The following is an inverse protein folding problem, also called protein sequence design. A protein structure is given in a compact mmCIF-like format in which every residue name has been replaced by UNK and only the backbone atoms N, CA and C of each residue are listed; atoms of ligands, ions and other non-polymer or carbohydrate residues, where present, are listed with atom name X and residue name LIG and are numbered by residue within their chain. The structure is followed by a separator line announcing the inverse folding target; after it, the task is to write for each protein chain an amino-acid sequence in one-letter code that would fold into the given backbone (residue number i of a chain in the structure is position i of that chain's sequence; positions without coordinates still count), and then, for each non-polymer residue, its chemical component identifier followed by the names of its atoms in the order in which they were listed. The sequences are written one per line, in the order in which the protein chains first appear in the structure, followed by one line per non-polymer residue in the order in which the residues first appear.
data_IF_798894046579
#
_entry.id   IF_798894046579
#
_cell.length_a   1.000
_cell.length_b   1.000
_cell.length_c   1.000
_cell.angle_alpha   90.00
_cell.angle_beta   90.00
_cell.angle_gamma   90.00
#
_symmetry.space_group_name_H-M   'P 1'
#
loop_
_entity.id
_entity.type
_entity.pdbx_description
1 polymer ?
#
# COMPACT_ATOMS: atom_id res chain seq x y z
N UNK A 1 -14.26 -1.44 -1.12
CA UNK A 1 -12.51 -2.05 -1.19
C UNK A 1 -11.93 -0.79 -1.44
N UNK A 2 -12.72 0.43 -2.50
CA UNK A 2 -11.94 1.96 -2.02
C UNK A 2 -11.44 2.66 -0.91
N UNK A 3 -12.96 2.16 -0.30
CA UNK A 3 -12.87 3.21 1.10
C UNK A 3 -11.90 2.32 1.83
N UNK A 4 -11.38 1.17 1.83
CA UNK A 4 -10.24 0.59 2.88
C UNK A 4 -8.93 0.55 2.58
N UNK A 5 -8.54 1.51 1.35
CA UNK A 5 -7.57 1.65 0.07
C UNK A 5 -7.44 3.07 0.68
N UNK A 6 -8.12 4.28 0.80
CA UNK A 6 -8.25 5.32 1.69
C UNK A 6 -7.65 4.92 2.91
N UNK A 7 -8.63 4.64 3.83
CA UNK A 7 -8.48 4.24 4.99
C UNK A 7 -7.11 4.15 5.37
N UNK A 8 -6.46 2.99 5.27
CA UNK A 8 -5.11 2.47 4.47
C UNK A 8 -3.85 3.35 4.20
N UNK A 9 -4.64 4.28 2.96
CA UNK A 9 -3.05 5.27 2.62
C UNK A 9 -3.55 6.32 3.82
N UNK A 10 -4.60 6.75 4.90
CA UNK A 10 -4.93 7.96 5.66
C UNK A 10 -3.51 7.32 6.61
N UNK A 11 -3.92 5.78 7.03
CA UNK A 11 -3.01 5.34 8.50
C UNK A 11 -1.69 5.50 8.10
N UNK A 12 -1.26 5.16 6.68
CA UNK A 12 0.62 5.17 6.44
C UNK A 12 0.74 6.47 6.30
N UNK A 13 -0.01 7.26 5.99
CA UNK A 13 0.76 9.08 6.34
C UNK A 13 0.59 9.63 7.68
N UNK A 14 -0.45 9.06 8.26
CA UNK A 14 -0.40 9.10 9.85
C UNK A 14 1.14 8.53 10.78
N UNK A 15 0.67 6.64 10.19
CA UNK A 15 2.49 6.74 10.81
C UNK A 15 3.52 7.37 10.43
N UNK A 16 4.04 7.84 9.50
CA UNK A 16 4.75 8.23 8.29
C UNK A 16 4.93 9.52 8.91
N UNK A 17 4.08 10.48 9.49
CA UNK A 17 4.14 11.61 10.12
C UNK A 17 4.83 11.29 11.41
N UNK A 18 4.67 9.97 12.18
CA UNK A 18 4.98 9.88 13.80
C UNK A 18 6.56 9.70 13.48
N UNK A 19 6.58 9.01 12.39
CA UNK A 19 8.34 8.49 12.38
C UNK A 19 9.34 10.03 11.56
N UNK A 20 8.77 10.57 11.07
CA UNK A 20 9.48 12.07 10.66
C UNK A 20 10.06 12.53 11.66
N UNK A 21 8.65 12.63 12.42
CA UNK A 21 9.05 13.58 13.99
C UNK A 21 9.95 12.95 14.58
N UNK A 22 9.41 11.98 14.83
CA UNK A 22 10.82 10.82 15.57
C UNK A 22 12.37 11.05 15.17
N UNK A 23 12.25 10.64 13.72
CA UNK A 23 13.83 11.13 13.29
C UNK A 23 14.12 12.63 13.59
N UNK A 24 13.77 13.59 13.55
CA UNK A 24 14.02 15.43 13.70
C UNK A 24 14.07 15.04 15.17
N UNK A 25 13.56 14.33 16.11
CA UNK A 25 13.92 14.12 17.79
C UNK A 25 15.25 13.58 17.45
N UNK A 26 15.45 12.47 17.33
CA UNK A 26 16.94 11.48 17.03
C UNK A 26 17.81 12.24 16.74
N UNK A 27 17.60 13.31 15.63
CA UNK A 27 18.90 13.86 15.26
C UNK A 27 19.01 15.25 16.17
N UNK A 28 18.64 15.97 16.95
CA UNK A 28 18.31 16.59 17.80
C UNK A 28 19.33 16.30 19.35
N UNK A 29 19.00 15.04 19.45
CA UNK A 29 19.58 14.14 20.80
C UNK A 29 20.93 13.96 19.70
N UNK A 30 21.33 13.22 19.13
CA UNK A 30 22.46 12.85 18.29
C UNK A 30 23.85 14.67 18.39
N UNK A 31 22.80 15.32 18.23
CA UNK A 31 23.77 16.48 18.07
C UNK A 31 24.16 16.94 19.10
N UNK A 32 23.37 16.87 20.24
CA UNK A 32 23.55 17.60 21.73
C UNK A 32 24.26 16.41 22.61
N UNK A 33 24.49 14.86 22.10
CA UNK A 33 25.59 14.18 22.38
C UNK A 33 26.43 14.26 21.66
N UNK A 34 27.05 14.14 20.83
CA UNK A 34 28.14 14.25 19.90
C UNK A 34 28.66 16.04 20.76
N UNK A 35 27.98 16.83 20.33
CA UNK A 35 28.54 18.08 21.06
C UNK A 35 28.94 18.25 22.50
N UNK A 36 28.57 17.17 23.39
CA UNK A 36 29.03 17.15 24.52
C UNK A 36 30.02 15.88 24.73
N UNK A 37 30.77 15.47 23.24
CA UNK A 37 31.95 14.50 23.24
C UNK A 37 31.70 13.03 23.66
N UNK A 38 29.89 12.97 23.64
CA UNK A 38 29.57 11.22 23.88
C UNK A 38 29.56 10.62 22.08
N UNK A 39 29.71 9.42 22.02
CA UNK A 39 29.17 8.36 20.88
C UNK A 39 28.16 8.00 21.55
N UNK A 40 27.18 8.49 20.60
CA UNK A 40 25.64 7.87 20.78
C UNK A 40 24.66 6.81 19.85
N UNK A 41 25.54 5.94 20.00
CA UNK A 41 25.62 4.52 19.28
C UNK A 41 23.85 4.42 18.92
N UNK A 42 23.09 3.66 20.69
CA UNK A 42 22.17 3.18 20.38
C UNK A 42 21.21 4.39 19.56
N UNK A 43 21.38 5.65 19.77
CA UNK A 43 20.73 7.14 18.95
C UNK A 43 20.90 6.76 17.53
N UNK A 44 21.89 6.61 16.90
CA UNK A 44 21.82 6.09 15.90
C UNK A 44 21.69 5.12 15.38
N UNK A 45 21.50 3.51 15.74
CA UNK A 45 20.71 2.68 15.48
C UNK A 45 19.61 2.42 15.46
N UNK A 46 18.72 3.54 16.46
CA UNK A 46 17.35 3.75 16.81
C UNK A 46 17.12 4.79 15.23
N UNK A 47 17.78 5.97 14.75
CA UNK A 47 17.27 6.62 13.72
C UNK A 47 17.77 6.01 12.24
N UNK A 48 18.35 4.46 12.90
CA UNK A 48 18.24 3.74 11.40
C UNK A 48 17.36 3.26 11.23
N UNK A 49 16.56 2.74 12.35
CA UNK A 49 15.51 1.69 12.46
C UNK A 49 14.73 2.32 11.90
N UNK A 50 14.00 3.75 12.18
CA UNK A 50 12.95 4.45 11.98
C UNK A 50 13.27 4.68 10.79
N UNK A 51 13.98 4.96 9.89
CA UNK A 51 14.85 5.76 8.91
C UNK A 51 14.03 4.52 7.91
N UNK A 52 14.31 2.98 7.92
CA UNK A 52 13.70 2.52 7.40
C UNK A 52 12.18 2.48 7.67
N UNK A 53 11.84 2.08 8.22
CA UNK A 53 10.46 2.00 7.97
C UNK A 53 9.98 3.26 7.37
N UNK A 54 10.16 4.55 7.28
CA UNK A 54 9.57 5.71 6.50
C UNK A 54 9.85 4.90 5.25
N UNK A 55 11.41 4.27 4.88
CA UNK A 55 11.63 4.16 3.44
C UNK A 55 11.03 2.81 3.07
N UNK A 56 10.53 2.41 3.63
CA UNK A 56 9.27 1.07 3.45
C UNK A 56 7.86 1.66 2.98
N UNK A 57 7.18 3.06 3.24
CA UNK A 57 6.35 3.85 2.66
C UNK A 57 6.35 4.89 1.66
N UNK A 58 7.52 5.17 1.54
CA UNK A 58 8.34 6.39 0.56
C UNK A 58 9.76 6.20 0.52
N UNK A 59 10.20 6.51 -1.26
CA UNK A 59 11.19 6.71 -1.58
C UNK A 59 11.64 8.04 -1.25
N UNK A 60 13.01 7.65 -0.24
CA UNK A 60 13.63 8.62 0.61
C UNK A 60 15.39 8.41 0.01
N UNK A 61 15.83 9.77 0.55
CA UNK A 61 17.44 9.97 0.14
C UNK A 61 17.14 10.35 1.65
N UNK A 62 18.67 10.07 2.20
CA UNK A 62 19.41 10.19 3.52
C UNK A 62 20.47 10.73 3.51
N UNK A 63 20.95 12.60 3.96
CA UNK A 63 22.00 13.06 3.64
C UNK A 63 22.38 13.60 5.26
N UNK A 64 23.88 12.64 5.38
CA UNK A 64 24.53 12.65 7.04
C UNK A 64 25.40 14.09 6.88
N UNK A 65 24.76 14.69 7.55
CA UNK A 65 25.73 16.48 8.40
C UNK A 65 26.97 15.76 9.13
N UNK A 66 27.73 16.97 8.85
CA UNK A 66 28.72 16.96 9.86
C UNK A 66 28.91 17.40 11.35
N UNK A 67 27.64 17.47 11.81
CA UNK A 67 27.25 17.79 13.06
C UNK A 67 26.47 16.41 13.80
N UNK A 68 26.79 15.51 12.79
CA UNK A 68 25.73 13.99 12.88
C UNK A 68 24.13 14.03 12.92
N UNK A 69 23.29 15.05 12.23
CA UNK A 69 22.27 15.24 12.09
C UNK A 69 22.02 14.63 10.61
N UNK A 70 20.92 14.23 10.07
CA UNK A 70 20.39 14.12 8.57
C UNK A 70 19.65 14.84 8.44
N UNK A 71 19.56 15.29 6.80
CA UNK A 71 18.18 15.00 5.88
C UNK A 71 18.00 14.26 5.51
N UNK A 72 16.45 14.35 5.59
CA UNK A 72 15.42 13.41 4.81
C UNK A 72 14.88 13.94 4.22
N UNK A 73 15.02 13.41 2.69
CA UNK A 73 14.69 14.02 1.06
C UNK A 73 13.37 12.82 0.86
N UNK A 74 12.17 13.04 -0.10
CA UNK A 74 11.62 12.46 -1.07
C UNK A 74 11.51 12.86 -2.01
N UNK A 75 12.48 12.57 -2.99
CA UNK A 75 11.86 13.21 -4.87
C UNK A 75 11.81 14.62 -5.04
N UNK A 76 13.35 15.29 -4.68
CA UNK A 76 13.59 16.28 -4.29
C UNK A 76 12.67 17.30 -2.99
N UNK A 77 11.84 16.89 -2.40
CA UNK A 77 11.38 17.59 -0.98
C UNK A 77 11.85 17.27 -0.09
N UNK A 78 12.33 18.27 1.06
CA UNK A 78 12.48 18.24 2.22
C UNK A 78 11.97 17.86 3.38
N UNK A 79 11.81 16.49 3.91
CA UNK A 79 10.74 16.50 5.07
C UNK A 79 10.94 15.97 6.38
N UNK A 80 12.66 16.09 6.86
CA UNK A 80 13.35 16.47 7.80
C UNK A 80 14.75 16.90 7.38
N UNK A 81 14.87 18.28 8.38
CA UNK A 81 16.07 19.02 8.62
C UNK A 81 16.58 19.19 9.78
N UNK A 82 17.21 18.48 10.00
CA UNK A 82 17.89 18.70 11.61
C UNK A 82 16.81 18.21 12.72
N UNK A 83 16.19 19.24 13.82
CA UNK A 83 15.52 18.88 14.88
C UNK A 83 13.72 19.23 13.83
N UNK A 84 13.75 19.65 12.68
CA UNK A 84 12.43 19.81 12.34
C UNK A 84 11.71 18.55 11.45
N UNK A 85 10.90 18.84 11.38
CA UNK A 85 9.94 17.66 10.30
C UNK A 85 9.15 18.51 9.48
N UNK A 86 8.90 18.04 8.12
CA UNK A 86 7.30 18.96 7.44
C UNK A 86 6.46 17.57 7.71
N UNK A 87 5.51 17.89 7.94
CA UNK A 87 4.20 16.60 7.93
C UNK A 87 3.40 16.76 6.56
N UNK A 88 2.88 15.42 6.45
CA UNK A 88 2.34 15.16 4.75
C UNK A 88 0.87 14.88 5.70
N UNK A 89 0.04 15.57 4.62
CA UNK A 89 -1.51 14.81 4.46
C UNK A 89 -2.05 14.14 3.61
N UNK A 90 -3.06 13.82 3.39
CA UNK A 90 -3.84 13.27 2.27
C UNK A 90 -4.71 13.64 1.76
N UNK A 91 -4.88 14.14 0.30
CA UNK A 91 -5.69 14.64 -0.17
C UNK A 91 -6.46 13.94 -1.24
N UNK A 92 -7.20 13.67 -2.41
CA UNK A 92 -8.41 13.07 -3.10
C UNK A 92 -8.56 13.42 -3.77
N UNK A 93 -8.23 13.27 -4.79
CA UNK A 93 -8.33 13.43 -6.79
C UNK A 93 -9.97 13.39 -6.68
N UNK A 94 -10.83 13.93 -7.40
CA UNK A 94 -12.13 13.95 -8.16
C UNK A 94 -12.57 12.43 -8.45
N UNK A 95 -11.72 11.30 -9.07
CA UNK A 95 -11.59 9.84 -8.61
C UNK A 95 -11.72 9.45 -7.44
N UNK A 96 -11.20 10.30 -6.71
CA UNK A 96 -11.06 9.11 -4.95
C UNK A 96 -9.93 8.81 -5.22
N UNK A 97 -8.78 8.56 -6.13
CA UNK A 97 -7.11 8.06 -5.77
C UNK A 97 -6.51 9.51 -4.78
N UNK A 98 -5.78 8.68 -3.61
CA UNK A 98 -5.57 9.03 -2.91
C UNK A 98 -3.79 10.06 -3.33
N UNK A 99 -3.59 10.65 -2.73
CA UNK A 99 -2.02 11.73 -2.53
C UNK A 99 -1.65 12.57 -2.08
N UNK A 100 -0.29 12.26 -1.38
CA UNK A 100 0.63 12.70 -0.23
C UNK A 100 0.56 13.81 -0.68
N UNK A 101 0.29 15.26 0.34
CA UNK A 101 0.84 16.64 0.32
C UNK A 101 1.48 17.22 1.16
N UNK A 102 2.64 17.74 0.99
CA UNK A 102 3.22 18.36 1.92
C UNK A 102 2.08 19.41 3.02
N UNK A 103 1.80 19.39 4.29
CA UNK A 103 0.78 20.43 4.84
C UNK A 103 0.77 21.98 4.68
N UNK A 104 2.20 22.30 5.10
CA UNK A 104 2.99 23.61 5.30
C UNK A 104 2.43 24.23 4.02
N UNK A 105 2.85 24.03 2.49
CA UNK A 105 2.69 23.99 1.14
C UNK A 105 1.87 23.96 0.47
N UNK A 106 1.06 22.69 0.70
CA UNK A 106 0.56 21.76 -0.06
C UNK A 106 1.09 21.18 -1.48
N UNK A 107 2.36 20.96 -1.67
CA UNK A 107 3.13 20.55 -2.36
C UNK A 107 3.08 19.19 -2.72
N UNK A 108 2.36 18.53 -3.79
CA UNK A 108 2.59 17.25 -4.60
C UNK A 108 3.48 16.45 -4.16
N UNK A 109 3.67 15.42 -2.86
CA UNK A 109 4.88 14.41 -2.97
C UNK A 109 4.99 13.45 -4.07
N UNK A 110 5.72 13.44 -5.01
CA UNK A 110 5.62 12.49 -6.17
C UNK A 110 5.93 10.64 -5.79
N UNK A 111 4.79 9.92 -5.47
CA UNK A 111 4.88 8.45 -5.32
C UNK A 111 5.17 7.75 -5.79
N UNK A 112 6.38 7.36 -5.94
CA UNK A 112 7.54 6.79 -7.25
C UNK A 112 7.33 5.15 -6.71
N UNK A 113 7.48 5.09 -5.01
CA UNK A 113 8.19 3.39 -4.66
C UNK A 113 7.85 3.75 -3.14
N UNK A 114 7.30 2.18 -2.83
CA UNK A 114 6.87 1.93 -1.64
C UNK A 114 5.28 1.95 -1.48
N UNK A 115 5.11 1.75 -0.24
CA UNK A 115 3.36 1.08 0.42
C UNK A 115 2.58 2.53 -0.36
N UNK A 116 2.59 3.54 0.21
CA UNK A 116 1.94 4.84 -0.56
C UNK A 116 1.47 4.94 -1.66
N UNK A 117 2.99 4.54 -3.17
CA UNK A 117 3.02 4.49 -4.48
C UNK A 117 2.41 3.39 -4.66
N UNK A 118 2.05 1.88 -3.95
CA UNK A 118 1.48 1.06 -4.17
C UNK A 118 0.18 0.99 -3.70
N UNK A 119 -0.45 1.53 -2.84
CA UNK A 119 -1.70 2.33 -2.40
C UNK A 119 -2.37 2.66 -3.49
N UNK A 120 -1.76 4.17 -3.73
CA UNK A 120 -2.51 4.62 -4.94
C UNK A 120 -2.32 4.20 -6.32
N UNK A 121 -1.33 3.31 -6.46
CA UNK A 121 -1.24 2.80 -7.96
C UNK A 121 -2.43 1.65 -7.97
N UNK A 122 -2.82 0.96 -7.03
CA UNK A 122 -3.66 0.01 -6.60
C UNK A 122 -5.04 0.49 -6.79
N UNK A 123 -5.39 1.66 -5.97
CA UNK A 123 -6.25 3.23 -6.17
C UNK A 123 -6.73 3.28 -8.01
N UNK A 124 -5.52 3.89 -8.32
CA UNK A 124 -6.02 4.26 -9.91
C UNK A 124 -6.16 3.42 -10.78
N UNK A 125 -5.20 2.38 -11.12
CA UNK A 125 -4.78 1.44 -12.19
C UNK A 125 -5.96 0.48 -11.70
N UNK A 126 -6.03 -0.31 -10.46
CA UNK A 126 -6.78 -1.89 -10.30
C UNK A 126 -8.58 -1.77 -10.07
N UNK A 127 -8.70 -0.86 -9.10
CA UNK A 127 -9.92 -0.28 -8.84
C UNK A 127 -10.61 0.00 -9.72
N UNK A 128 -10.28 1.47 -10.61
CA UNK A 128 -10.75 2.12 -11.81
C UNK A 128 -11.18 1.38 -12.62
N UNK A 129 -9.81 0.61 -13.07
CA UNK A 129 -10.13 -0.73 -14.61
C UNK A 129 -10.97 -1.15 -14.28
N UNK A 130 -11.26 -2.17 -13.31
CA UNK A 130 -12.26 -3.56 -12.97
C UNK A 130 -13.57 -2.05 -12.92
N UNK A 131 -13.96 -1.26 -12.14
CA UNK A 131 -15.02 -0.43 -12.34
C UNK A 131 -15.77 0.10 -13.32
N UNK A 132 -14.27 0.71 -14.38
CA UNK A 132 -14.95 0.97 -15.86
C UNK A 132 -14.99 -0.16 -16.51
N UNK A 133 -14.56 -1.23 -16.80
CA UNK A 133 -14.87 -2.76 -17.12
C UNK A 133 -16.42 -3.54 -17.01
N UNK A 134 -16.60 -3.27 -15.35
CA UNK A 134 -18.14 -3.57 -14.77
C UNK A 134 -19.12 -2.69 -15.50
N UNK A 135 -18.92 -1.28 -15.17
CA UNK A 135 -19.57 -0.58 -16.00
C UNK A 135 -20.16 -0.70 -17.43
N UNK A 136 -19.06 -0.97 -18.31
CA UNK A 136 -19.36 -0.74 -19.93
C UNK A 136 -19.95 -2.39 -19.71
N UNK A 137 -20.03 -3.17 -19.10
CA UNK A 137 -20.96 -4.50 -19.27
C UNK A 137 -22.06 -4.33 -18.66
N UNK A 138 -22.18 -3.81 -17.51
CA UNK A 138 -23.64 -3.28 -17.41
C UNK A 138 -24.33 -2.67 -18.44
N UNK A 139 -23.10 -1.64 -18.89
CA UNK A 139 -24.29 -0.41 -19.54
C UNK A 139 -24.92 -0.94 -21.48
N UNK A 140 -23.79 -1.98 -21.38
CA UNK A 140 -24.25 -2.36 -22.67
C UNK A 140 -25.11 -4.08 -22.64
N UNK A 141 -25.28 -4.40 -21.42
CA UNK A 141 -26.69 -5.58 -21.11
C UNK A 141 -27.81 -4.78 -20.81
N UNK A 142 -27.24 -3.63 -20.23
CA UNK A 142 -29.02 -3.04 -19.80
C UNK A 142 -29.73 -1.94 -21.41
N UNK A 143 -28.32 -1.96 -22.23
CA UNK A 143 -28.77 -1.23 -23.57
C UNK A 143 -29.56 -2.67 -24.35
N UNK A 144 -28.76 -3.42 -24.38
CA UNK A 144 -29.32 -5.07 -24.92
C UNK A 144 -30.68 -5.23 -24.60
N UNK A 145 -30.64 -5.58 -23.71
CA UNK A 145 -31.96 -5.70 -22.71
C UNK A 145 -33.64 -4.55 -22.95
N UNK A 146 -32.87 -3.14 -23.37
CA UNK A 146 -33.97 -2.37 -23.31
C UNK A 146 -33.75 -2.26 -24.84
N UNK A 147 -33.49 -2.65 -25.44
CA UNK A 147 -33.34 -2.66 -27.12
C UNK A 147 -34.56 -3.84 -27.38
N UNK A 148 -34.30 -4.87 -27.28
CA UNK A 148 -35.31 -6.25 -27.31
C UNK A 148 -36.68 -6.40 -26.19
N UNK A 149 -36.41 -5.50 -25.18
CA UNK A 149 -37.98 -5.36 -24.39
C UNK A 149 -38.67 -3.94 -25.26
N UNK A 150 -37.87 -2.93 -25.85
CA UNK A 150 -38.47 -1.95 -26.48
C UNK A 150 -39.20 -2.86 -27.25
N UNK A 151 -38.62 -3.52 -28.80
CA UNK A 151 -39.53 -4.16 -29.37
C UNK A 151 -40.29 -5.28 -29.08
N UNK A 152 -40.58 -5.64 -28.02
CA UNK A 152 -41.83 -6.72 -27.66
C UNK A 152 -43.51 -5.54 -27.11
N UNK A 153 -44.21 -6.75 -26.97
CA UNK A 153 -45.47 -6.54 -26.12
C UNK A 153 -45.71 -6.74 -24.71
N UNK A 154 -45.91 -5.93 -24.20
CA UNK A 154 -46.86 -6.42 -22.94
C UNK A 154 -48.29 -7.10 -22.80
N UNK A 155 -48.21 -7.74 -22.08
CA UNK A 155 -49.90 -8.11 -21.55
C UNK A 155 -51.08 -7.28 -21.68
N UNK A 156 -50.96 -6.26 -21.41
CA UNK A 156 -51.54 -4.93 -22.08
C UNK A 156 -51.29 -4.57 -23.16
N UNK A 157 -50.84 -4.53 -23.84
CA UNK A 157 -50.87 -4.52 -25.11
C UNK A 157 -49.70 -3.11 -25.40
N UNK A 158 -48.95 -2.62 -24.43
CA UNK A 158 -47.99 -1.75 -24.38
C UNK A 158 -47.13 -2.13 -24.78
N UNK A 159 -45.96 -1.33 -25.53
CA UNK A 159 -44.86 -1.47 -26.71
C UNK A 159 -43.75 -0.45 -26.15
N UNK A 160 -42.69 -0.17 -26.53
CA UNK A 160 -41.51 0.86 -26.65
C UNK A 160 -41.41 0.81 -25.00
N UNK A 161 -41.75 0.42 -24.44
CA UNK A 161 -41.11 0.84 -22.97
C UNK A 161 -39.78 0.34 -22.68
N UNK A 162 -38.71 1.18 -22.41
CA UNK A 162 -37.31 0.72 -21.27
C UNK A 162 -37.60 -0.10 -20.40
N UNK A 163 -37.02 -1.58 -19.98
CA UNK A 163 -36.97 -2.17 -19.04
C UNK A 163 -36.19 -1.40 -18.05
N UNK A 164 -34.73 -0.81 -18.33
CA UNK A 164 -33.91 -0.18 -17.23
C UNK A 164 -33.51 1.22 -17.59
N UNK A 165 -33.80 2.06 -16.80
CA UNK A 165 -33.46 3.55 -16.77
C UNK A 165 -32.44 3.90 -16.28
N UNK A 166 -32.06 5.01 -16.45
CA UNK A 166 -30.90 5.64 -15.69
C UNK A 166 -31.04 6.86 -14.70
N UNK A 167 -30.75 6.60 -13.60
CA UNK A 167 -31.08 7.53 -12.65
C UNK A 167 -29.48 8.28 -11.70
N UNK A 168 -29.48 9.24 -12.32
CA UNK A 168 -28.32 9.47 -11.55
C UNK A 168 -26.95 9.02 -11.82
N UNK A 169 -27.06 8.52 -13.07
CA UNK A 169 -25.61 7.50 -13.06
C UNK A 169 -25.88 5.82 -13.03
N UNK A 170 -26.98 5.45 -12.42
CA UNK A 170 -27.13 3.87 -11.98
C UNK A 170 -28.62 3.46 -12.81
N UNK A 171 -28.01 2.46 -13.10
CA UNK A 171 -29.37 1.72 -14.07
C UNK A 171 -30.18 1.13 -12.98
N UNK A 172 -31.71 1.29 -13.26
CA UNK A 172 -32.64 1.33 -12.05
C UNK A 172 -33.87 0.37 -13.05
N UNK A 173 -34.47 -0.66 -12.53
CA UNK A 173 -35.69 -0.86 -13.22
C UNK A 173 -36.72 0.05 -13.22
N UNK A 174 -37.56 0.02 -14.50
CA UNK A 174 -38.40 1.44 -14.71
C UNK A 174 -39.61 1.21 -13.88
N UNK A 175 -39.51 2.39 -13.22
CA UNK A 175 -40.55 2.30 -12.02
C UNK A 175 -42.39 2.36 -12.78
N UNK A 176 -42.07 2.24 -14.16
CA UNK A 176 -43.48 2.32 -15.07
C UNK A 176 -43.69 0.85 -14.61
N UNK A 177 -43.02 -0.49 -15.22
CA UNK A 177 -42.93 -1.61 -14.96
C UNK A 177 -43.29 -2.23 -13.59
N UNK A 178 -42.12 -1.18 -12.65
CA UNK A 178 -42.56 -1.78 -11.10
C UNK A 178 -43.73 -1.73 -10.96
N UNK A 179 -44.73 -0.74 -10.94
CA UNK A 179 -46.46 -0.47 -10.72
C UNK A 179 -46.92 -1.12 -11.72
N UNK A 180 -47.15 -1.56 -13.11
CA UNK A 180 -47.74 -2.58 -13.68
C UNK A 180 -46.87 -3.45 -14.53
N UNK A 181 -46.66 -4.70 -13.89
CA UNK A 181 -46.00 -5.68 -14.36
C UNK A 181 -46.33 -6.16 -15.60
N UNK A 182 -47.64 -5.92 -15.85
CA UNK A 182 -48.49 -6.80 -17.19
C UNK A 182 -47.58 -6.01 -18.75
N UNK A 183 -47.07 -4.73 -18.47
CA UNK A 183 -46.04 -3.79 -18.84
C UNK A 183 -44.55 -4.40 -19.29
N UNK A 184 -44.49 -5.31 -18.37
CA UNK A 184 -43.32 -6.55 -19.22
C UNK A 184 -43.17 -6.54 -20.75
N UNK A 185 -42.37 -6.44 -21.66
CA UNK A 185 -42.26 -7.12 -22.66
C UNK A 185 -42.00 -8.13 -22.77
N UNK A 186 -42.89 -9.04 -22.89
CA UNK A 186 -42.31 -10.77 -23.13
C UNK A 186 -42.48 -11.49 -24.49
N UNK A 187 -43.44 -10.82 -25.60
CA UNK A 187 -43.73 -11.30 -26.38
C UNK A 187 -43.34 -10.36 -27.60
N UNK A 188 -43.41 -11.35 -29.09
CA UNK A 188 -42.68 -10.39 -30.27
C UNK A 188 -43.96 -9.98 -31.13
N UNK A 189 -44.96 -10.83 -30.55
CA UNK A 189 -46.23 -10.49 -31.35
C UNK A 189 -47.47 -9.98 -30.65
N UNK A 190 -47.43 -9.54 -29.93
CA UNK A 190 -48.48 -9.05 -28.84
C UNK A 190 -49.26 -10.56 -28.08
N UNK A 191 -49.69 -11.71 -28.65
CA UNK A 191 -49.87 -13.17 -28.23
C UNK A 191 -49.59 -13.28 -27.05
N UNK A 192 -51.27 -13.95 -26.81
CA UNK A 192 -50.75 -14.51 -25.00
C UNK A 192 -50.31 -15.63 -24.92
N UNK A 193 -49.07 -16.27 -24.05
CA UNK A 193 -48.73 -17.34 -24.18
C UNK A 193 -47.36 -17.18 -25.16
N UNK A 194 -46.79 -16.20 -26.10
CA UNK A 194 -45.76 -16.06 -26.77
C UNK A 194 -44.39 -15.39 -25.75
N UNK A 195 -43.47 -15.84 -25.50
CA UNK A 195 -42.47 -15.41 -24.95
C UNK A 195 -40.95 -15.43 -25.70
N UNK A 196 -41.32 -14.79 -26.34
CA UNK A 196 -40.13 -14.80 -27.49
C UNK A 196 -38.87 -13.99 -26.87
N UNK A 197 -39.41 -12.60 -26.70
CA UNK A 197 -38.65 -11.61 -26.24
C UNK A 197 -37.88 -12.18 -25.11
N UNK A 198 -38.99 -12.81 -23.97
CA UNK A 198 -37.79 -12.91 -22.75
C UNK A 198 -37.00 -14.07 -23.24
N UNK A 199 -37.01 -15.06 -23.65
CA UNK A 199 -36.34 -15.94 -24.53
C UNK A 199 -35.31 -15.25 -24.76
N UNK A 200 -35.20 -14.37 -25.70
CA UNK A 200 -34.00 -13.76 -26.60
C UNK A 200 -33.15 -12.81 -25.38
N UNK A 201 -33.88 -12.02 -24.90
CA UNK A 201 -33.22 -11.53 -23.66
C UNK A 201 -32.70 -12.67 -22.38
N UNK A 202 -33.03 -13.62 -22.34
CA UNK A 202 -32.56 -14.90 -22.03
C UNK A 202 -30.76 -15.43 -22.70
N UNK A 203 -31.24 -15.08 -23.41
CA UNK A 203 -29.79 -15.64 -24.68
C UNK A 203 -28.38 -14.54 -24.44
N UNK A 204 -28.96 -13.35 -24.60
CA UNK A 204 -27.66 -12.63 -24.16
C UNK A 204 -27.09 -12.44 -23.35
N UNK A 205 -26.78 -13.88 -22.13
CA UNK A 205 -25.78 -13.88 -21.20
C UNK A 205 -24.78 -14.77 -22.31
N UNK A 206 -25.37 -15.48 -23.46
CA UNK A 206 -24.12 -16.15 -24.28
C UNK A 206 -23.83 -15.71 -25.69
N UNK A 207 -25.23 -14.71 -25.61
CA UNK A 207 -24.83 -14.01 -27.41
C UNK A 207 -23.72 -12.66 -27.17
N UNK A 208 -23.11 -12.91 -28.39
CA UNK A 208 -21.96 -11.91 -28.29
C UNK A 208 -22.99 -10.52 -28.74
N UNK A 209 -22.49 -9.26 -28.05
CA UNK A 209 -22.94 -7.95 -28.05
C UNK A 209 -22.23 -7.04 -28.59
N UNK A 210 -22.51 -6.49 -29.33
CA UNK A 210 -21.69 -5.56 -30.05
C UNK A 210 -20.69 -4.60 -29.33
N UNK A 211 -21.65 -3.92 -28.20
CA UNK A 211 -21.16 -2.53 -27.48
C UNK A 211 -19.52 -3.42 -26.40
N UNK A 212 -19.89 -4.81 -26.39
CA UNK A 212 -18.50 -5.78 -25.61
C UNK A 212 -17.61 -6.18 -26.81
N UNK A 213 -17.57 -5.74 -28.02
CA UNK A 213 -16.52 -6.15 -29.01
C UNK A 213 -16.68 -7.50 -29.63
N UNK A 214 -18.08 -7.72 -29.65
CA UNK A 214 -18.11 -9.28 -30.08
C UNK A 214 -18.70 -10.44 -28.84
N UNK A 215 -18.04 -10.01 -27.56
CA UNK A 215 -18.00 -10.98 -26.69
C UNK A 215 -19.40 -11.17 -25.91
N UNK A 216 -19.68 -12.19 -25.15
CA UNK A 216 -21.22 -12.65 -24.46
C UNK A 216 -20.74 -11.41 -22.78
N UNK A 217 -21.63 -11.51 -22.50
CA UNK A 217 -21.46 -10.70 -21.29
C UNK A 217 -20.85 -11.98 -20.33
N UNK A 218 -21.17 -13.11 -20.29
CA UNK A 218 -20.58 -13.69 -19.76
C UNK A 218 -19.23 -14.22 -20.19
N UNK A 219 -19.05 -14.10 -21.23
CA UNK A 219 -17.30 -14.16 -21.74
C UNK A 219 -16.62 -12.75 -21.19
N UNK A 220 -17.33 -11.94 -21.26
CA UNK A 220 -16.44 -10.27 -20.94
C UNK A 220 -16.52 -10.34 -19.33
N UNK A 221 -17.17 -10.93 -18.82
CA UNK A 221 -16.93 -11.23 -17.13
C UNK A 221 -15.85 -12.00 -16.81
N UNK A 222 -15.68 -13.36 -17.41
CA UNK A 222 -15.04 -14.49 -17.46
C UNK A 222 -13.44 -13.45 -17.43
N UNK A 223 -13.59 -12.52 -18.77
CA UNK A 223 -11.98 -12.02 -18.97
C UNK A 223 -11.94 -11.05 -18.03
N UNK A 224 -12.78 -10.07 -17.20
CA UNK A 224 -12.50 -9.36 -16.31
C UNK A 224 -11.99 -9.90 -15.30
N UNK A 225 -12.16 -11.28 -14.47
CA UNK A 225 -11.77 -11.75 -13.60
C UNK A 225 -10.55 -12.88 -14.07
N UNK A 226 -10.21 -13.30 -15.00
CA UNK A 226 -9.25 -13.67 -15.23
C UNK A 226 -8.43 -12.59 -15.46
N UNK A 227 -8.24 -11.44 -15.55
CA UNK A 227 -7.05 -10.52 -16.01
C UNK A 227 -6.90 -9.92 -14.70
N UNK A 228 -7.87 -10.07 -13.89
CA UNK A 228 -7.64 -9.75 -12.11
C UNK A 228 -6.45 -11.09 -11.29
N UNK A 229 -7.30 -12.24 -11.67
CA UNK A 229 -6.23 -13.03 -10.85
C UNK A 229 -4.81 -13.01 -12.28
N UNK A 230 -4.72 -12.99 -12.98
CA UNK A 230 -3.32 -13.14 -13.71
C UNK A 230 -2.44 -11.73 -12.82
N UNK A 231 -3.21 -10.83 -12.85
CA UNK A 231 -2.73 -9.55 -11.72
C UNK A 231 -2.15 -10.11 -10.85
N UNK A 232 -2.80 -10.45 -10.05
CA UNK A 232 -2.64 -11.24 -8.27
C UNK A 232 -1.67 -12.01 -8.49
N UNK A 233 -1.46 -12.64 -9.08
CA UNK A 233 -0.70 -13.83 -9.65
C UNK A 233 0.64 -12.94 -9.91
N UNK A 234 0.76 -12.36 -10.84
CA UNK A 234 1.96 -11.34 -10.86
C UNK A 234 2.84 -10.44 -10.03
N UNK A 235 1.79 -9.59 -8.94
CA UNK A 235 2.14 -9.53 -7.67
C UNK A 235 2.52 -10.33 -6.87
N UNK A 236 1.97 -11.15 -6.53
CA UNK A 236 2.64 -12.51 -5.77
C UNK A 236 3.97 -13.09 -5.52
N UNK A 237 3.67 -13.26 -7.03
CA UNK A 237 5.54 -13.87 -7.99
C UNK A 237 6.62 -12.43 -8.02
N UNK A 238 5.96 -11.20 -7.99
CA UNK A 238 7.47 -9.93 -7.32
C UNK A 238 7.40 -10.29 -5.94
N UNK A 239 6.10 -9.81 -5.42
CA UNK A 239 6.58 -10.36 -3.59
C UNK A 239 7.45 -10.84 -3.37
N UNK A 240 7.12 -12.40 -4.01
CA UNK A 240 8.34 -13.83 -3.57
C UNK A 240 9.81 -13.24 -4.12
N UNK A 241 9.70 -12.52 -4.94
CA UNK A 241 11.15 -12.69 -5.58
C UNK A 241 11.97 -11.26 -4.95
N UNK A 242 11.10 -10.43 -4.59
CA UNK A 242 11.63 -8.92 -3.86
C UNK A 242 11.82 -9.28 -2.37
N UNK A 243 11.26 -10.13 -1.85
CA UNK A 243 11.30 -11.15 -0.39
C UNK A 243 12.29 -11.59 -0.44
N UNK A 244 12.79 -12.43 -1.14
CA UNK A 244 14.27 -12.95 -1.48
C UNK A 244 15.27 -12.20 -1.13
N UNK A 245 15.48 -10.94 -2.40
CA UNK A 245 16.18 -10.24 -1.77
C UNK A 245 16.28 -9.34 -1.26
N UNK A 246 15.41 -9.26 -0.48
CA UNK A 246 15.31 -8.49 0.61
C UNK A 246 16.11 -9.38 1.85
N UNK A 247 15.89 -10.46 2.33
CA UNK A 247 16.09 -11.37 3.16
C UNK A 247 17.90 -11.34 2.51
N UNK A 248 18.28 -11.53 1.42
CA UNK A 248 19.88 -11.63 1.13
C UNK A 248 20.28 -10.44 1.20
N UNK A 249 19.73 -9.37 1.13
CA UNK A 249 20.39 -8.02 1.49
C UNK A 249 21.03 -8.17 2.79
N UNK A 250 19.45 -8.22 3.91
CA UNK A 250 19.43 -8.11 5.24
C UNK A 250 20.59 -9.28 5.70
N UNK A 251 20.82 -10.24 4.63
CA UNK A 251 21.89 -11.19 6.01
C UNK A 251 23.24 -10.72 5.40
N UNK A 252 23.33 -10.00 4.68
CA UNK A 252 24.71 -9.53 4.05
C UNK A 252 25.32 -8.15 4.89
N UNK A 253 24.26 -7.40 5.75
CA UNK A 253 24.36 -6.24 6.14
C UNK A 253 24.62 -6.84 8.04
N UNK A 254 23.80 -8.06 7.93
CA UNK A 254 24.17 -8.49 9.40
C UNK A 254 25.73 -9.55 9.95
N UNK A 255 26.05 -9.53 8.57
CA UNK A 255 27.60 -10.30 8.03
C UNK A 255 28.60 -8.93 8.60
N UNK A 256 28.10 -8.02 8.21
CA UNK A 256 28.96 -7.13 7.82
C UNK A 256 29.31 -5.93 8.97
N UNK A 257 28.16 -5.97 9.95
CA UNK A 257 27.86 -4.95 10.84
C UNK A 257 27.26 -5.88 11.91
N UNK A 258 26.65 -6.90 12.43
CA UNK A 258 26.32 -7.87 13.04
C UNK A 258 27.41 -8.17 13.65
N UNK A 259 27.30 -7.88 15.22
CA UNK A 259 28.17 -8.28 16.19
C UNK A 259 28.30 -10.20 16.33
N UNK A 260 28.48 -11.05 16.24
CA UNK A 260 28.83 -12.26 16.71
C UNK A 260 28.95 -12.59 17.94
N UNK A 261 27.58 -12.75 18.71
CA UNK A 261 27.99 -12.98 20.33
C UNK A 261 28.76 -13.91 20.71
N UNK A 262 28.93 -15.39 19.97
CA UNK A 262 29.99 -15.94 20.22
C UNK A 262 31.57 -15.63 20.16
N UNK A 263 31.90 -14.40 19.58
CA UNK A 263 33.31 -13.79 19.46
C UNK A 263 33.34 -12.89 20.24
N UNK A 264 32.38 -12.19 20.46
CA UNK A 264 31.59 -11.31 21.91
C UNK A 264 31.99 -11.99 23.07
N UNK A 265 31.69 -13.07 23.63
CA UNK A 265 31.39 -14.15 24.79
C UNK A 265 33.16 -14.43 24.38
N UNK A 266 33.63 -14.36 23.28
CA UNK A 266 35.25 -15.43 23.36
C UNK A 266 36.19 -14.30 23.87
N UNK A 267 35.47 -13.06 23.48
CA UNK A 267 36.79 -11.83 24.15
C UNK A 267 35.91 -11.26 25.44
N UNK A 268 34.98 -11.64 26.00
CA UNK A 268 34.66 -11.17 26.95
C UNK A 268 35.21 -12.25 28.50
N UNK A 269 35.20 -13.53 27.73
CA UNK A 269 36.30 -14.23 28.81
C UNK A 269 37.78 -13.95 28.85
N UNK A 270 38.19 -13.83 28.07
CA UNK A 270 39.60 -13.81 27.37
C UNK A 270 39.93 -12.00 28.47
N UNK A 271 39.07 -11.10 28.64
CA UNK A 271 39.01 -10.18 29.13
C UNK A 271 38.81 -10.13 30.95
N UNK A 272 37.89 -11.60 31.58
CA UNK A 272 38.02 -11.82 32.34
C UNK A 272 39.07 -12.37 32.98
N UNK A 273 39.28 -13.39 32.13
CA UNK A 273 40.83 -13.91 32.32
C UNK A 273 42.36 -13.23 32.38
N UNK A 274 42.34 -12.10 32.16
CA UNK A 274 43.65 -11.11 31.61
C UNK A 274 43.18 -10.53 32.97
N UNK A 275 41.87 -9.88 33.50
CA UNK A 275 41.85 -9.06 34.63
C UNK A 275 42.25 -10.44 35.71
N UNK A 276 41.62 -11.18 35.98
CA UNK A 276 42.27 -12.40 37.32
C UNK A 276 43.20 -12.75 36.94
N UNK A 277 44.11 -12.60 36.05
CA UNK A 277 45.32 -12.67 35.95
C UNK A 277 46.83 -11.30 36.77
N UNK A 278 46.03 -10.23 36.16
CA UNK A 278 46.66 -8.53 36.95
C UNK A 278 46.19 -8.50 38.18
N UNK A 279 44.94 -9.02 38.59
CA UNK A 279 44.42 -8.91 40.17
C UNK A 279 45.71 -9.98 41.24
N UNK A 280 45.69 -11.09 40.66
CA UNK A 280 47.07 -12.12 40.74
C UNK A 280 48.17 -11.68 40.94
N UNK A 281 48.77 -10.94 40.05
CA UNK A 281 50.30 -10.24 39.73
C UNK A 281 50.19 -9.00 40.86
N UNK A 282 48.94 -8.13 41.34
CA UNK A 282 49.05 -7.29 42.32
C UNK A 282 48.86 -7.82 43.83
N UNK A 283 48.07 -9.04 43.92
CA UNK A 283 47.89 -9.68 45.21
C UNK A 283 49.86 -9.92 45.65
N UNK A 284 50.25 -10.55 44.50
CA UNK A 284 51.73 -11.22 45.04
C UNK A 284 52.57 -10.26 45.29
N UNK A 285 52.44 -9.04 44.78
CA UNK A 285 53.31 -7.54 44.80
C UNK A 285 53.22 -7.01 45.99
N UNK A 286 51.96 -7.12 46.24
CA UNK A 286 50.95 -6.78 48.22
C UNK A 286 51.94 -7.57 48.77
N UNK A 287 51.59 -8.70 48.89
CA UNK A 287 52.55 -9.95 49.57
C UNK A 287 53.97 -9.61 49.62
N UNK A 288 54.55 -9.48 48.99
CA UNK A 288 56.51 -9.19 48.16
C UNK A 288 56.21 -7.59 49.31
N UNK A 289 55.85 -6.54 49.38
CA UNK A 289 55.93 -5.48 49.95
C UNK A 289 55.74 -5.59 51.17
N UNK A 290 54.41 -6.81 51.44
CA UNK A 290 54.36 -6.66 53.44
C UNK A 290 55.73 -7.93 53.78
N UNK A 291 56.12 -8.95 53.08
CA UNK A 291 56.80 -9.42 53.22
C UNK A 291 58.89 -8.58 53.95
N UNK A 292 58.92 -7.76 52.49
CA UNK A 292 59.46 -6.25 52.78
C UNK A 292 59.61 -5.70 54.15
N UNK A 293 58.23 -5.15 53.92
CA UNK A 293 58.27 -4.35 55.45
C UNK A 293 58.25 -5.15 56.78
N UNK A 294 58.43 -6.23 56.95
CA UNK A 294 58.40 -7.11 58.02
C UNK A 294 59.43 -7.50 58.53
N UNK A 295 60.77 -7.94 57.67
CA UNK A 295 62.41 -7.83 57.65
C UNK A 295 62.63 -6.72 57.60
N UNK A 296 62.60 -5.48 57.61
CA UNK A 296 63.03 -3.96 58.31
C UNK A 296 62.71 -3.90 59.45
#
# INVERSE_FOLDING_TARGET
EKVLVRLQFETEVEQLNIWLEHVARLNEQIVAAKTAGLQPNDLLDERDAVLRQIAERLNIHVFEQPNGSVIVTANGHELVSGARFRSVKVVFAEDGTPNAVLSDTGDTLPLSEGILAALREFSQQVIQTVNNQLKAILDNLAQAINELHQSGYGLDGSTGEPFFVLVNGEWQVNPTLLNDPRKIAASATGSVGNGEIAAAIAQLAEEPIEGLNGQSVLSAYRNLVGSVASRAQGVQNAYNAFSEVHRFLQNRRDMVSGVPIDEELVDLMRFQQAYLAAARVIQVVDNLISELLNRL
#
